data_IF_493916511381
#
_entry.id   IF_493916511381
#
_cell.length_a   1.000
_cell.length_b   1.000
_cell.length_c   1.000
_cell.angle_alpha   90.00
_cell.angle_beta   90.00
_cell.angle_gamma   90.00
#
_symmetry.space_group_name_H-M   'P 1'
#
loop_
_entity.id
_entity.type
_entity.pdbx_description
1 polymer ?
#
# COMPACT_ATOMS: atom_id res chain seq x y z
N UNK A 1 -7.92 8.67 -10.55
CA UNK A 1 -7.62 8.37 -9.53
C UNK A 1 -9.34 7.59 -9.04
N UNK A 2 -8.87 6.24 -9.56
CA UNK A 2 -9.57 4.77 -8.86
C UNK A 2 -9.03 4.56 -7.31
N UNK A 3 -9.35 4.71 -6.32
CA UNK A 3 -9.61 3.50 -5.30
C UNK A 3 -9.67 2.42 -5.31
N UNK A 4 -9.03 1.80 -5.44
CA UNK A 4 -9.03 0.55 -6.05
C UNK A 4 -8.78 -0.76 -4.63
N UNK A 5 -9.81 -1.25 -3.21
CA UNK A 5 -9.89 -1.96 -2.80
C UNK A 5 -9.29 -3.60 -2.91
N UNK A 6 -8.15 -4.24 -2.10
CA UNK A 6 -7.96 -5.44 -2.81
C UNK A 6 -7.85 -6.37 -1.31
N UNK A 7 -8.49 -7.11 -1.13
CA UNK A 7 -8.81 -7.87 -0.03
C UNK A 7 -7.78 -9.56 -0.36
N UNK A 8 -7.25 -9.40 0.51
CA UNK A 8 -6.51 -10.81 0.48
C UNK A 8 -6.79 -12.30 1.08
N UNK A 9 -7.85 -12.47 0.40
CA UNK A 9 -9.36 -13.61 0.48
C UNK A 9 -10.69 -13.04 0.54
N UNK A 10 -11.28 -14.08 -0.58
CA UNK A 10 -12.93 -14.92 -0.84
C UNK A 10 -14.02 -13.52 -1.41
N UNK A 11 -14.31 -13.49 -2.55
CA UNK A 11 -15.62 -13.80 -2.84
C UNK A 11 -16.77 -12.67 -2.43
N UNK A 12 -16.53 -10.94 -1.88
CA UNK A 12 -17.49 -10.29 -1.98
C UNK A 12 -17.09 -9.07 -2.86
N UNK A 13 -18.05 -8.85 -4.00
CA UNK A 13 -17.15 -7.12 -4.71
C UNK A 13 -17.62 -6.08 -3.51
N UNK A 14 -16.35 -5.43 -3.04
CA UNK A 14 -15.89 -4.32 -1.78
C UNK A 14 -16.53 -2.64 -2.80
N UNK A 15 -17.49 -2.53 -1.11
CA UNK A 15 -17.54 -1.10 -1.59
C UNK A 15 -16.97 -0.38 -0.62
N UNK A 16 -16.46 1.04 -0.86
CA UNK A 16 -16.38 1.91 0.43
C UNK A 16 -17.08 1.73 1.49
N UNK A 17 -18.01 1.62 1.74
CA UNK A 17 -19.61 1.50 3.31
C UNK A 17 -18.62 0.15 3.78
N UNK A 18 -18.51 -0.95 3.22
CA UNK A 18 -18.60 -2.05 3.98
C UNK A 18 -17.19 -1.73 4.40
N UNK A 19 -15.92 -1.39 3.69
CA UNK A 19 -14.63 -1.46 4.29
C UNK A 19 -14.69 -0.76 5.37
N UNK A 20 -15.07 0.40 5.87
CA UNK A 20 -15.19 1.62 6.68
C UNK A 20 -16.05 0.96 8.23
N UNK A 21 -16.75 0.35 7.98
CA UNK A 21 -17.55 -0.61 9.37
C UNK A 21 -17.06 -0.66 10.05
N UNK A 22 -16.85 -0.49 11.30
CA UNK A 22 -16.37 -0.56 12.59
C UNK A 22 -15.84 -2.06 12.61
N UNK A 23 -17.06 -2.90 12.54
CA UNK A 23 -16.56 -4.44 12.79
C UNK A 23 -15.26 -5.02 11.84
N UNK A 24 -15.24 -4.03 10.66
CA UNK A 24 -14.21 -4.65 9.60
C UNK A 24 -12.59 -3.87 9.87
N UNK A 25 -13.11 -2.69 11.09
CA UNK A 25 -11.61 -1.81 11.68
C UNK A 25 -10.34 -2.13 12.19
N UNK A 26 -10.33 -3.74 12.73
CA UNK A 26 -9.58 -4.78 13.05
C UNK A 26 -9.33 -5.94 12.65
N UNK A 27 -10.46 -6.39 11.88
CA UNK A 27 -10.17 -7.17 10.66
C UNK A 27 -8.99 -7.57 10.05
N UNK A 28 -7.99 -8.46 9.78
CA UNK A 28 -6.97 -8.92 8.95
C UNK A 28 -7.74 -9.19 8.07
N UNK A 29 -8.85 -9.47 8.01
CA UNK A 29 -8.95 -10.30 5.98
C UNK A 29 -9.79 -9.24 5.75
N UNK A 30 -9.71 -7.57 6.20
CA UNK A 30 -10.11 -6.70 5.53
C UNK A 30 -9.57 -6.08 4.39
N UNK A 31 -10.04 -5.12 3.17
CA UNK A 31 -9.53 -4.53 1.83
C UNK A 31 -8.54 -3.71 2.51
N UNK A 32 -7.42 -3.74 2.26
CA UNK A 32 -6.36 -2.36 2.12
C UNK A 32 -6.52 -1.30 1.00
N UNK A 33 -7.36 -0.20 1.23
CA UNK A 33 -7.53 1.08 0.27
C UNK A 33 -5.34 0.79 -0.92
N UNK A 34 -5.87 0.84 -1.56
CA UNK A 34 -4.34 0.87 -2.58
C UNK A 34 -4.60 2.09 -4.12
N UNK A 35 -4.05 2.19 -4.69
CA UNK A 35 -3.86 3.04 -5.65
C UNK A 35 -3.07 2.74 -6.85
N UNK A 36 -3.79 2.04 -7.90
CA UNK A 36 -3.37 1.68 -9.11
C UNK A 36 -2.83 2.70 -9.88
N UNK A 37 -0.91 2.47 -9.83
CA UNK A 37 -0.72 3.43 -10.84
C UNK A 37 0.10 3.52 -11.70
N UNK A 38 -0.28 3.79 -12.91
CA UNK A 38 0.09 3.45 -14.63
C UNK A 38 0.90 4.94 -14.97
N UNK A 39 2.31 4.38 -15.15
CA UNK A 39 3.48 5.47 -15.40
C UNK A 39 4.33 5.35 -16.80
N UNK A 40 4.33 6.23 -17.59
CA UNK A 40 5.37 6.24 -18.78
C UNK A 40 7.02 6.22 -18.20
N UNK A 41 7.83 4.67 -18.24
CA UNK A 41 9.23 4.66 -17.87
C UNK A 41 10.58 5.47 -18.67
N UNK A 42 9.12 6.07 -19.72
CA UNK A 42 10.72 6.86 -20.11
C UNK A 42 11.19 8.47 -19.71
N UNK A 43 10.12 8.31 -18.29
CA UNK A 43 9.64 9.69 -17.83
C UNK A 43 10.13 9.54 -16.50
N UNK A 44 9.59 9.02 -15.77
CA UNK A 44 9.71 8.32 -14.20
C UNK A 44 10.17 6.86 -14.18
N UNK A 45 11.23 6.69 -13.08
CA UNK A 45 11.66 5.06 -12.89
C UNK A 45 10.37 4.35 -12.25
N UNK A 46 10.24 3.49 -11.96
CA UNK A 46 9.89 2.84 -10.85
C UNK A 46 10.36 2.96 -9.61
N UNK A 47 11.70 3.17 -9.39
CA UNK A 47 12.42 3.44 -8.38
C UNK A 47 12.32 4.72 -7.73
N UNK A 48 12.22 5.71 -8.72
CA UNK A 48 11.68 6.89 -8.12
C UNK A 48 10.22 7.98 -7.38
N UNK A 49 9.29 6.36 -8.41
CA UNK A 49 7.90 6.07 -7.48
C UNK A 49 7.80 5.83 -5.95
N UNK A 50 8.56 4.35 -6.26
CA UNK A 50 8.81 3.83 -4.99
C UNK A 50 9.22 4.25 -3.67
N UNK A 51 10.55 5.34 -3.94
CA UNK A 51 11.13 6.20 -3.04
C UNK A 51 10.71 7.30 -2.32
N UNK A 52 9.48 7.65 -3.19
CA UNK A 52 8.50 9.17 -3.31
C UNK A 52 7.96 8.49 -2.03
N UNK A 53 6.79 6.87 -2.63
CA UNK A 53 5.81 6.34 -1.56
C UNK A 53 6.60 6.16 -0.32
N UNK A 54 7.74 5.46 -0.17
CA UNK A 54 8.31 5.76 1.31
C UNK A 54 8.29 6.74 2.52
N UNK A 55 8.97 8.04 1.42
CA UNK A 55 8.78 9.40 1.73
C UNK A 55 7.25 9.71 2.32
N UNK A 56 6.59 9.83 1.45
CA UNK A 56 5.47 10.30 2.08
C UNK A 56 4.62 10.01 3.21
N UNK A 57 4.98 8.34 3.48
CA UNK A 57 4.05 8.03 4.40
C UNK A 57 5.10 7.58 6.03
N UNK A 58 4.56 7.22 6.92
CA UNK A 58 5.57 6.55 8.13
C UNK A 58 5.64 5.30 8.41
N UNK A 59 5.94 3.80 7.27
CA UNK A 59 6.31 2.80 7.41
C UNK A 59 5.59 1.96 9.01
N UNK A 60 6.57 2.81 9.43
CA UNK A 60 6.20 2.10 11.10
C UNK A 60 5.12 2.07 11.57
N UNK A 61 4.21 3.01 10.90
CA UNK A 61 2.97 3.04 12.05
C UNK A 61 1.65 1.80 11.69
N UNK A 62 1.83 1.05 12.27
CA UNK A 62 1.02 -0.30 12.06
C UNK A 62 -0.22 -0.08 12.19
N UNK A 63 -0.63 -0.49 11.00
CA UNK A 63 -2.80 -0.27 10.73
C UNK A 63 -2.86 1.10 10.82
N UNK A 64 -2.48 1.89 10.73
CA UNK A 64 -2.60 3.48 10.26
C UNK A 64 -1.61 4.59 9.48
N UNK A 65 -2.42 5.35 8.90
CA UNK A 65 -1.74 6.81 8.08
C UNK A 65 -1.90 7.68 9.24
N UNK A 66 -1.44 8.63 9.71
CA UNK A 66 -1.64 9.76 10.22
C UNK A 66 -2.38 9.44 11.60
N UNK A 67 -4.19 9.97 11.38
CA UNK A 67 -4.98 9.98 12.53
C UNK A 67 -6.18 8.91 11.38
N UNK A 68 -5.60 8.13 10.88
CA UNK A 68 -6.51 7.56 10.09
C UNK A 68 -6.48 5.72 10.57
N UNK A 69 -6.85 5.42 11.74
CA UNK A 69 -6.53 4.32 12.15
C UNK A 69 -7.74 2.78 11.80
N UNK A 70 -6.93 1.41 11.61
CA UNK A 70 -7.76 0.60 10.92
C UNK A 70 -7.19 -0.24 10.28
N UNK A 71 -6.97 -1.70 10.18
CA UNK A 71 -6.40 -2.68 9.01
C UNK A 71 -6.28 -2.27 7.47
N UNK A 72 -7.35 -1.41 6.99
CA UNK A 72 -7.69 -0.79 5.73
C UNK A 72 -6.70 0.14 5.32
N UNK A 73 -5.95 1.07 6.24
CA UNK A 73 -4.29 1.99 6.16
C UNK A 73 -3.53 1.30 6.34
N UNK A 74 -2.96 -0.31 6.12
CA UNK A 74 -2.22 -0.86 6.57
C UNK A 74 -1.33 -0.17 5.05
N UNK A 75 0.04 0.10 5.30
CA UNK A 75 1.10 -0.32 4.20
C UNK A 75 1.41 -1.45 3.20
N UNK A 76 1.00 -0.99 2.39
CA UNK A 76 0.87 -2.35 1.19
C UNK A 76 1.64 -1.61 -0.15
N UNK A 77 2.60 -2.44 -0.69
CA UNK A 77 2.82 -2.71 -2.13
C UNK A 77 2.88 -4.39 -3.00
N UNK A 78 1.69 -3.81 -3.77
CA UNK A 78 1.58 -4.88 -5.01
C UNK A 78 1.96 -4.55 -6.11
N UNK A 79 2.45 -5.58 -6.78
CA UNK A 79 3.53 -5.74 -7.59
C UNK A 79 2.93 -6.62 -8.59
N UNK A 80 3.27 -6.02 -10.08
CA UNK A 80 2.56 -7.05 -10.85
C UNK A 80 3.35 -8.04 -11.62
N UNK A 81 4.74 -8.22 -11.27
CA UNK A 81 5.69 -9.10 -11.63
C UNK A 81 7.10 -9.16 -10.70
N UNK A 82 7.76 -9.93 -10.84
CA UNK A 82 8.87 -10.34 -9.89
C UNK A 82 9.74 -9.46 -9.85
N UNK A 83 10.54 -8.62 -10.97
CA UNK A 83 11.32 -7.74 -10.79
C UNK A 83 10.43 -6.50 -10.13
N UNK A 84 9.37 -6.01 -10.13
CA UNK A 84 9.06 -4.65 -9.16
C UNK A 84 9.19 -5.13 -8.06
N UNK A 85 9.00 -6.88 -7.29
CA UNK A 85 8.51 -7.48 -6.06
C UNK A 85 10.40 -6.97 -5.48
N UNK A 86 11.43 -7.45 -6.19
CA UNK A 86 12.74 -7.06 -6.21
C UNK A 86 13.06 -5.87 -5.30
N UNK A 87 13.19 -5.19 -6.49
CA UNK A 87 13.43 -3.55 -6.68
C UNK A 87 12.50 -2.94 -5.47
N UNK A 88 11.25 -3.03 -5.08
CA UNK A 88 10.60 -3.01 -3.89
C UNK A 88 11.32 -2.97 -2.62
N UNK A 89 11.79 -4.03 -2.69
CA UNK A 89 12.02 -5.17 -1.43
C UNK A 89 13.85 -4.50 -1.30
N UNK A 90 14.28 -3.62 -2.62
CA UNK A 90 15.82 -3.04 -2.29
C UNK A 90 15.81 -1.57 -1.81
N UNK A 91 14.60 -1.28 -2.07
CA UNK A 91 14.05 0.56 -1.55
C UNK A 91 14.06 0.18 -0.26
N UNK A 92 12.69 -0.90 0.47
CA UNK A 92 12.74 -0.76 1.40
C UNK A 92 14.07 -0.94 2.53
N UNK A 93 14.96 -1.84 2.03
CA UNK A 93 15.80 -2.24 2.75
C UNK A 93 17.04 -0.85 2.44
N UNK A 94 16.90 0.15 1.63
CA UNK A 94 17.62 1.37 1.44
C UNK A 94 17.39 2.12 2.94
N UNK A 95 16.08 2.35 2.68
CA UNK A 95 15.20 3.55 3.24
C UNK A 95 15.32 3.03 4.83
N UNK A 96 15.36 1.94 5.35
CA UNK A 96 15.17 1.47 6.57
C UNK A 96 16.77 1.80 6.99
N UNK A 97 17.81 1.69 6.14
CA UNK A 97 19.24 1.94 6.21
C UNK A 97 19.52 3.34 6.69
N UNK A 98 18.97 3.87 6.10
CA UNK A 98 18.72 5.30 5.95
C UNK A 98 18.12 6.43 7.11
N UNK A 99 17.39 5.44 7.81
CA UNK A 99 16.53 6.19 8.64
C UNK A 99 16.92 6.02 10.27
N UNK A 100 18.32 6.29 10.53
CA UNK A 100 19.23 6.09 11.78
C UNK A 100 19.79 7.75 12.01
#
# INVERSE_FOLDING_TARGET
MQLQAMRMGMEKSPNYRSIIQLKNKYNENNFAEVVKVTFNSNAISLDEILKHFFETHDPTQLNRQGNDIGTQYRSVILFSNETQRKLAQDILNKVSISSF
#
